data_IF_714618634671
#
_entry.id   IF_714618634671
#
_cell.length_a   1.000
_cell.length_b   1.000
_cell.length_c   1.000
_cell.angle_alpha   90.00
_cell.angle_beta   90.00
_cell.angle_gamma   90.00
#
_symmetry.space_group_name_H-M   'P 1'
#
loop_
_entity.id
_entity.type
_entity.pdbx_description
1 polymer ?
#
# COMPACT_ATOMS: atom_id res chain seq x y z
N UNK A 1 5.07 13.65 4.43
CA UNK A 1 3.77 14.12 3.88
C UNK A 1 2.32 14.82 4.56
N UNK A 2 2.27 16.40 4.73
CA UNK A 2 1.63 17.01 5.13
C UNK A 2 -0.27 16.79 4.65
N UNK A 3 -1.43 16.65 5.46
CA UNK A 3 -2.06 15.97 5.14
C UNK A 3 -2.95 16.81 3.63
N UNK A 4 -2.20 18.43 2.97
CA UNK A 4 -2.33 18.77 2.08
C UNK A 4 -2.25 17.61 0.67
N UNK A 5 -0.97 17.20 0.91
CA UNK A 5 -0.25 16.36 -0.23
C UNK A 5 -1.24 15.17 -0.29
N UNK A 6 -1.99 14.42 0.53
CA UNK A 6 -2.88 13.31 0.84
C UNK A 6 -3.78 13.97 -0.12
N UNK A 7 -4.73 14.28 0.18
CA UNK A 7 -5.90 15.12 -0.45
C UNK A 7 -5.64 15.31 -2.13
N UNK A 8 -4.28 16.01 -2.39
CA UNK A 8 -4.06 16.27 -3.45
C UNK A 8 -4.03 14.31 -4.50
N UNK A 9 -3.26 13.95 -3.78
CA UNK A 9 -2.79 12.51 -4.54
C UNK A 9 -3.96 11.57 -4.15
N UNK A 10 -5.23 12.03 -3.84
CA UNK A 10 -6.35 11.22 -3.60
C UNK A 10 -6.78 11.80 -5.02
N UNK A 11 -7.16 13.03 -5.14
CA UNK A 11 -8.21 13.74 -6.18
C UNK A 11 -7.30 13.27 -7.68
N UNK A 12 -6.51 13.27 -7.77
CA UNK A 12 -5.00 12.31 -9.08
C UNK A 12 -5.91 11.51 -9.10
N UNK A 13 -6.23 10.43 -8.51
CA UNK A 13 -6.20 9.14 -8.71
C UNK A 13 -7.71 8.89 -9.00
N UNK A 14 -9.35 10.12 -7.99
CA UNK A 14 -10.01 9.81 -8.96
C UNK A 14 -10.26 10.30 -10.36
N UNK A 15 -9.39 11.36 -10.37
CA UNK A 15 -9.46 11.56 -12.30
C UNK A 15 -9.43 11.27 -13.09
N UNK A 16 -7.88 9.79 -12.40
CA UNK A 16 -7.18 9.18 -13.19
C UNK A 16 -8.53 7.91 -13.71
N UNK A 17 -9.06 7.63 -12.60
CA UNK A 17 -10.23 6.72 -12.81
C UNK A 17 -11.25 6.92 -13.40
N UNK A 18 -12.02 8.36 -13.30
CA UNK A 18 -13.01 8.98 -13.92
C UNK A 18 -12.30 8.92 -15.57
N UNK A 19 -11.48 9.32 -16.01
CA UNK A 19 -10.41 9.06 -17.16
C UNK A 19 -11.10 7.71 -17.89
N UNK A 20 -10.59 6.60 -17.58
CA UNK A 20 -10.77 5.25 -17.37
C UNK A 20 -12.55 4.95 -17.75
N UNK A 21 -13.02 5.39 -16.93
CA UNK A 21 -13.92 5.03 -17.03
C UNK A 21 -15.16 5.56 -17.71
N UNK A 22 -15.21 6.98 -18.15
CA UNK A 22 -14.92 7.90 -19.34
C UNK A 22 -14.94 7.07 -20.20
N UNK A 23 -13.72 6.66 -20.63
CA UNK A 23 -13.13 5.87 -22.11
C UNK A 23 -13.96 4.94 -22.04
N UNK A 24 -14.31 3.62 -20.89
CA UNK A 24 -14.74 2.67 -21.01
C UNK A 24 -16.52 3.05 -21.34
N UNK A 25 -17.27 4.15 -21.12
CA UNK A 25 -18.43 4.04 -20.50
C UNK A 25 -18.95 4.55 -22.12
N UNK A 26 -18.06 5.55 -23.10
CA UNK A 26 -17.91 5.88 -24.32
C UNK A 26 -18.83 7.76 -24.09
N UNK A 27 -18.60 7.76 -22.44
CA UNK A 27 -19.57 9.12 -22.57
C UNK A 27 -18.77 9.89 -21.06
N UNK A 28 -18.93 11.30 -21.01
CA UNK A 28 -17.96 11.58 -19.68
C UNK A 28 -19.12 11.24 -18.63
N UNK A 29 -18.43 10.40 -17.39
CA UNK A 29 -18.70 10.12 -16.40
C UNK A 29 -18.38 11.56 -15.02
N UNK A 30 -19.59 11.81 -14.48
CA UNK A 30 -19.38 12.85 -13.48
C UNK A 30 -18.21 12.82 -11.90
N UNK A 31 -17.44 13.58 -11.80
CA UNK A 31 -16.27 13.35 -10.64
C UNK A 31 -16.97 12.56 -9.54
N UNK A 32 -18.22 12.71 -9.01
CA UNK A 32 -19.20 12.15 -8.15
C UNK A 32 -19.62 10.69 -8.49
N UNK A 33 -19.72 10.53 -9.20
CA UNK A 33 -19.83 8.63 -9.71
C UNK A 33 -18.65 8.40 -9.99
N UNK A 34 -17.73 8.83 -10.49
CA UNK A 34 -16.08 8.19 -10.75
C UNK A 34 -15.68 8.21 -9.08
N UNK A 35 -15.29 9.28 -8.06
CA UNK A 35 -15.33 8.62 -6.86
C UNK A 35 -15.73 7.75 -5.86
N UNK A 36 -17.02 7.40 -5.96
CA UNK A 36 -18.06 6.63 -5.39
C UNK A 36 -17.85 5.15 -6.16
N UNK A 37 -17.09 5.19 -7.24
CA UNK A 37 -16.67 3.26 -7.99
C UNK A 37 -15.11 3.41 -7.90
N UNK A 38 -14.53 4.41 -8.00
CA UNK A 38 -12.90 4.39 -6.73
C UNK A 38 -13.23 3.70 -5.60
N UNK A 39 -13.78 4.23 -4.97
CA UNK A 39 -13.84 3.84 -3.77
C UNK A 39 -14.25 2.47 -3.16
N UNK A 40 -15.47 2.05 -4.21
CA UNK A 40 -15.61 0.70 -3.87
C UNK A 40 -14.80 -0.08 -4.47
N UNK A 41 -14.42 0.07 -5.78
CA UNK A 41 -13.55 -0.89 -6.19
C UNK A 41 -11.98 -0.60 -6.16
N UNK A 42 -11.58 0.34 -5.71
CA UNK A 42 -9.99 0.41 -5.56
C UNK A 42 -9.68 0.67 -3.87
N UNK A 43 -10.17 1.71 -3.59
CA UNK A 43 -9.58 2.28 -2.51
C UNK A 43 -10.53 0.92 -1.22
N UNK A 44 -11.10 0.59 -1.08
CA UNK A 44 -11.84 -0.38 -0.05
C UNK A 44 -11.82 -1.68 -0.59
N UNK A 45 -11.41 -2.33 -1.03
CA UNK A 45 -10.68 -3.73 -1.13
C UNK A 45 -9.32 -3.48 -1.02
N UNK A 46 -8.55 -2.20 -1.15
CA UNK A 46 -7.11 -2.28 -0.97
C UNK A 46 -6.91 -2.60 0.47
N UNK A 47 -7.70 -1.58 1.36
CA UNK A 47 -7.98 -1.76 2.92
C UNK A 47 -8.43 -2.64 3.65
N UNK A 48 -9.58 -3.46 3.03
CA UNK A 48 -9.51 -4.95 3.19
C UNK A 48 -7.92 -5.49 3.20
N UNK A 49 -7.60 -5.89 2.09
CA UNK A 49 -6.04 -6.58 2.10
C UNK A 49 -5.05 -5.92 3.19
N UNK A 50 -4.96 -4.54 3.36
CA UNK A 50 -4.24 -3.87 4.65
C UNK A 50 -4.83 -4.72 5.60
N UNK A 51 -5.87 -4.83 6.42
CA UNK A 51 -6.35 -5.18 7.69
C UNK A 51 -6.46 -7.12 7.40
N UNK A 52 -7.05 -7.23 6.77
CA UNK A 52 -6.87 -8.87 6.17
C UNK A 52 -5.25 -9.41 6.84
N UNK A 53 -4.40 -8.73 6.38
CA UNK A 53 -3.08 -9.17 6.42
C UNK A 53 -2.18 -8.73 7.72
N UNK A 54 -3.01 -7.97 8.57
CA UNK A 54 -2.90 -7.78 10.42
C UNK A 54 -1.17 -6.83 9.73
N UNK A 55 -0.92 -6.26 8.93
CA UNK A 55 0.24 -5.32 8.83
C UNK A 55 0.55 -4.20 10.01
N UNK A 56 -0.80 -3.55 10.36
CA UNK A 56 -0.87 -2.69 11.38
C UNK A 56 0.22 -2.75 12.57
N UNK A 57 0.37 -3.86 12.76
CA UNK A 57 0.64 -4.30 14.49
C UNK A 57 2.02 -3.88 14.51
N UNK A 58 3.14 -3.39 13.21
CA UNK A 58 4.25 -3.39 13.16
C UNK A 58 4.39 -2.00 12.52
N UNK A 59 2.95 -0.86 12.91
CA UNK A 59 2.98 0.20 12.35
C UNK A 59 2.01 0.87 13.99
N UNK A 60 2.55 1.28 14.98
CA UNK A 60 1.64 2.08 16.09
C UNK A 60 1.36 3.34 15.24
N UNK A 61 0.11 3.60 16.31
CA UNK A 61 -0.24 5.33 15.47
C UNK A 61 -0.55 5.44 14.24
N UNK A 62 -0.76 4.39 13.13
CA UNK A 62 -1.23 4.75 11.86
C UNK A 62 -2.35 3.78 11.61
N UNK A 63 -3.00 4.35 10.67
CA UNK A 63 -4.23 3.82 10.14
C UNK A 63 -3.52 3.07 8.35
N UNK A 64 -5.04 2.38 8.45
CA UNK A 64 -5.00 1.27 6.92
C UNK A 64 -4.78 2.31 5.77
N UNK A 65 -5.92 3.87 6.01
CA UNK A 65 -5.64 5.16 5.70
C UNK A 65 -4.04 5.48 4.79
N UNK A 66 -2.84 5.80 6.13
CA UNK A 66 -2.10 6.20 6.12
C UNK A 66 -1.07 5.12 5.07
N UNK A 67 -1.62 3.47 5.24
CA UNK A 67 -0.40 2.18 4.47
C UNK A 67 -1.34 2.33 3.08
N UNK A 68 -2.18 3.02 3.08
CA UNK A 68 -3.16 2.87 1.73
C UNK A 68 -1.88 4.54 1.02
N UNK A 69 -1.67 5.45 1.37
CA UNK A 69 -0.84 5.92 0.42
C UNK A 69 0.31 5.84 0.26
N UNK A 70 1.27 5.35 1.53
CA UNK A 70 2.45 4.38 1.10
C UNK A 70 2.15 3.54 -0.12
N UNK A 71 1.06 2.68 -0.19
CA UNK A 71 1.67 1.34 -1.21
C UNK A 71 1.07 2.43 -2.53
N UNK A 72 0.73 3.43 -2.69
CA UNK A 72 0.24 4.16 -3.53
C UNK A 72 1.63 4.48 -3.96
N UNK A 73 2.46 5.38 -3.57
CA UNK A 73 3.93 5.60 -3.78
C UNK A 73 4.54 4.21 -4.27
N UNK A 74 4.39 3.47 -3.51
CA UNK A 74 5.24 1.97 -3.54
C UNK A 74 4.68 1.60 -4.97
N UNK A 75 3.78 1.63 -5.51
CA UNK A 75 2.91 1.39 -6.89
C UNK A 75 3.38 2.56 -7.88
N UNK A 76 3.86 3.32 -7.81
CA UNK A 76 4.25 4.23 -8.65
C UNK A 76 6.10 3.82 -8.81
N UNK A 77 6.65 3.69 -8.18
CA UNK A 77 8.04 3.19 -8.15
C UNK A 77 8.08 1.86 -8.54
N UNK A 78 7.07 1.20 -8.13
CA UNK A 78 7.39 -0.25 -9.25
C UNK A 78 7.18 0.11 -10.36
N UNK A 79 5.94 1.15 -10.78
CA UNK A 79 5.79 1.31 -12.10
C UNK A 79 6.88 1.98 -12.72
N UNK A 80 7.57 2.60 -12.22
CA UNK A 80 8.95 3.25 -12.74
C UNK A 80 9.74 2.54 -13.08
N UNK A 81 10.11 1.15 -12.30
CA UNK A 81 11.11 0.18 -12.14
C UNK A 81 10.76 -0.92 -13.33
N UNK A 82 9.53 -1.13 -13.01
CA UNK A 82 8.86 -2.13 -14.62
C UNK A 82 8.52 -1.70 -15.61
N UNK A 83 8.53 0.17 -15.92
CA UNK A 83 7.96 0.12 -17.31
C UNK A 83 6.95 -0.06 -17.30
N UNK A 84 6.51 -0.05 -16.89
CA UNK A 84 4.36 -0.28 -17.00
C UNK A 84 4.12 0.05 -15.33
N UNK A 85 2.23 0.38 -15.14
CA UNK A 85 1.36 0.44 -14.52
C UNK A 85 1.22 -0.93 -13.68
N UNK A 86 2.01 -1.73 -13.00
CA UNK A 86 1.96 -2.52 -12.10
C UNK A 86 0.17 -3.06 -11.38
N UNK A 87 -0.34 -2.16 -11.31
CA UNK A 87 -1.77 -2.02 -10.54
C UNK A 87 -1.60 -2.40 -9.10
N UNK A 88 -2.84 -1.64 -8.09
CA UNK A 88 -2.64 -1.66 -6.91
C UNK A 88 -2.58 -2.82 -6.35
N UNK A 89 -3.71 -4.00 -6.37
CA UNK A 89 -3.46 -5.09 -5.96
C UNK A 89 -1.96 -5.87 -6.22
N UNK A 90 -1.52 -5.42 -7.03
CA UNK A 90 0.08 -6.28 -7.14
C UNK A 90 0.97 -5.46 -6.04
N UNK A 91 0.93 -4.42 -6.31
CA UNK A 91 1.72 -2.91 -5.05
C UNK A 91 1.29 -3.49 -3.65
N UNK A 92 0.52 -3.85 -3.59
CA UNK A 92 -0.46 -4.05 -2.36
C UNK A 92 0.28 -5.20 -1.34
N UNK A 93 0.52 -6.39 -2.38
CA UNK A 93 0.91 -7.65 -2.04
C UNK A 93 2.28 -7.58 -1.37
N UNK A 94 2.84 -7.03 -2.90
CA UNK A 94 4.38 -6.74 -3.00
C UNK A 94 5.21 -6.12 -1.51
N UNK A 95 4.21 -4.82 -0.96
CA UNK A 95 4.47 -3.97 -0.14
C UNK A 95 4.50 -4.74 1.29
N UNK A 96 3.12 -5.57 1.96
CA UNK A 96 2.80 -6.53 2.75
C UNK A 96 3.97 -7.29 2.63
N UNK A 97 4.39 -7.97 1.57
CA UNK A 97 5.22 -8.90 1.77
C UNK A 97 6.76 -8.43 2.12
N UNK A 98 7.28 -7.16 1.53
CA UNK A 98 8.13 -6.40 1.90
C UNK A 98 8.24 -6.52 3.34
N UNK A 99 7.38 -5.94 3.80
CA UNK A 99 7.28 -5.38 5.53
C UNK A 99 7.19 -6.58 6.19
N UNK A 100 6.73 -7.59 5.87
CA UNK A 100 6.49 -9.02 7.17
C UNK A 100 8.22 -9.52 7.00
N UNK A 101 8.75 -9.37 5.78
CA UNK A 101 10.10 -10.01 5.39
C UNK A 101 10.83 -8.71 6.24
N UNK A 102 11.13 -7.46 6.69
CA UNK A 102 11.56 -6.77 6.98
C UNK A 102 11.47 -6.59 8.72
N UNK A 103 10.60 -7.37 9.07
CA UNK A 103 9.85 -7.70 10.22
C UNK A 103 10.72 -8.75 11.25
N UNK A 104 10.18 -9.95 10.25
CA UNK A 104 11.32 -10.98 10.52
C UNK A 104 12.82 -11.04 10.71
N UNK A 105 13.28 -9.99 9.68
CA UNK A 105 14.54 -10.29 9.70
C UNK A 105 15.34 -9.28 11.11
N UNK A 106 14.20 -7.96 11.18
CA UNK A 106 14.53 -7.40 12.64
C UNK A 106 13.73 -7.96 13.99
N UNK A 107 14.12 -9.22 14.47
CA UNK A 107 13.02 -10.35 15.11
C UNK A 107 13.99 -11.29 15.36
N UNK A 108 14.67 -11.76 14.42
CA UNK A 108 15.92 -12.98 14.07
C UNK A 108 17.36 -12.08 14.83
N UNK A 109 17.51 -10.81 14.06
CA UNK A 109 18.85 -10.25 14.66
C UNK A 109 18.91 -9.67 15.99
N UNK A 110 17.80 -10.00 16.50
CA UNK A 110 17.83 -9.28 18.20
C UNK A 110 17.87 -10.88 19.52
N UNK A 111 17.77 -11.58 18.97
CA UNK A 111 17.84 -12.33 19.35
C UNK A 111 19.45 -12.60 20.36
N UNK A 112 18.99 -13.25 21.48
CA UNK A 112 20.85 -12.87 22.32
C UNK A 112 21.51 -14.25 21.90
N UNK A 113 22.91 -13.59 21.45
CA UNK A 113 23.41 -14.48 20.90
C UNK A 113 24.13 -15.64 22.05
N UNK A 114 23.71 -16.49 21.61
CA UNK A 114 23.87 -17.45 23.03
C UNK A 114 25.33 -17.53 23.48
N UNK A 115 26.25 -16.95 24.43
CA UNK A 115 27.18 -16.59 24.84
C UNK A 115 27.93 -18.34 25.12
N UNK A 116 29.08 -18.52 24.10
CA UNK A 116 29.78 -19.85 23.75
C UNK A 116 30.22 -20.57 25.37
N UNK A 117 28.86 -21.99 25.56
CA UNK A 117 29.90 -22.40 26.58
C UNK A 117 31.40 -22.46 26.59
N UNK A 118 31.50 -21.67 28.16
CA UNK A 118 32.67 -22.00 28.38
C UNK A 118 32.97 -23.77 28.73
N UNK A 119 33.96 -24.45 27.62
CA UNK A 119 34.38 -25.70 28.05
C UNK A 119 35.72 -25.56 28.72
N UNK A 120 35.85 -25.63 30.35
CA UNK A 120 37.09 -25.92 30.80
C UNK A 120 36.55 -27.10 31.70
N UNK A 121 37.53 -27.68 32.46
CA UNK A 121 38.90 -27.75 32.11
C UNK A 121 39.69 -28.48 31.09
#
# INVERSE_FOLDING_TARGET
MTVLGRYQSLRDQIEEHKYYLSERAGREIPVKEAAADWYDHVYLPTIRIIEESHILKDFPHRTSADLYVWIMDHKYHLGERYGFDVGIRRATKDFISLIKALSLRLTNSSSPVDPPLKSEP
#
